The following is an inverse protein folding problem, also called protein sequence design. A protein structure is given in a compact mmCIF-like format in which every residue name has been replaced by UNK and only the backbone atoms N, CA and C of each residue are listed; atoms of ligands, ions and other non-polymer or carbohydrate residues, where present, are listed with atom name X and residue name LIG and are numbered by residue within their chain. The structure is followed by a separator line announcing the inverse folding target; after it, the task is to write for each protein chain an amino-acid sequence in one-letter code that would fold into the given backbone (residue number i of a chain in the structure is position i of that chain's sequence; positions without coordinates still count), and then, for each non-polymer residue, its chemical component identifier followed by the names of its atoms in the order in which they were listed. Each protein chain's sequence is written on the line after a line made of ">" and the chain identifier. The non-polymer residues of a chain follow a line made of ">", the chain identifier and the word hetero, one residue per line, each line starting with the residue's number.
data_IF_514501215855
#
_entry.id   IF_514501215855
#
_cell.length_a   1.000
_cell.length_b   1.000
_cell.length_c   1.000
_cell.angle_alpha   90.00
_cell.angle_beta   90.00
_cell.angle_gamma   90.00
#
_symmetry.space_group_name_H-M   'P 1'
#
loop_
_entity.id
_entity.type
_entity.pdbx_description
1 polymer ?
#
# COMPACT_ATOMS: atom_id res chain seq x y z
N UNK A 1 87.24 -30.61 -23.56
CA UNK A 1 86.17 -30.00 -24.67
C UNK A 1 84.77 -31.04 -24.17
N UNK A 2 83.64 -29.74 -25.50
CA UNK A 2 82.40 -29.64 -25.46
C UNK A 2 81.73 -31.14 -25.32
N UNK A 3 81.36 -30.92 -23.91
CA UNK A 3 79.29 -30.32 -25.01
C UNK A 3 78.93 -31.40 -25.77
N UNK A 4 77.40 -32.04 -24.99
CA UNK A 4 75.85 -32.39 -25.05
C UNK A 4 75.87 -34.11 -25.50
N UNK A 5 74.60 -33.86 -24.92
CA UNK A 5 73.94 -35.26 -25.70
C UNK A 5 74.46 -36.83 -25.58
N UNK A 6 73.68 -37.58 -24.24
CA UNK A 6 72.95 -38.79 -24.80
C UNK A 6 71.68 -38.55 -23.65
N UNK A 7 70.75 -38.11 -24.71
CA UNK A 7 69.31 -38.96 -24.89
C UNK A 7 68.99 -40.19 -24.87
N UNK A 8 67.82 -40.51 -23.99
CA UNK A 8 66.99 -41.88 -23.95
C UNK A 8 67.51 -42.88 -23.47
N UNK A 9 66.74 -42.98 -22.64
CA UNK A 9 65.48 -44.18 -21.67
C UNK A 9 64.62 -43.54 -20.99
N UNK A 10 63.77 -42.29 -20.65
CA UNK A 10 62.56 -41.80 -20.78
C UNK A 10 61.62 -42.98 -21.44
N UNK A 11 61.06 -44.22 -20.29
CA UNK A 11 60.06 -44.58 -20.40
C UNK A 11 60.01 -45.83 -19.63
N UNK A 12 59.03 -45.90 -18.94
CA UNK A 12 58.28 -46.49 -17.73
C UNK A 12 58.90 -46.94 -15.99
N UNK A 13 58.41 -44.96 -16.08
CA UNK A 13 58.21 -45.13 -14.20
C UNK A 13 57.50 -43.19 -14.36
N UNK A 14 56.64 -43.02 -14.99
CA UNK A 14 55.94 -42.16 -15.00
C UNK A 14 54.35 -42.25 -14.79
N UNK A 15 53.74 -43.73 -14.30
CA UNK A 15 52.35 -43.69 -13.83
C UNK A 15 52.43 -44.13 -12.61
N UNK A 16 51.94 -43.82 -11.81
CA UNK A 16 51.48 -44.05 -10.60
C UNK A 16 50.83 -43.25 -9.38
N UNK A 17 51.64 -41.81 -9.44
CA UNK A 17 51.54 -40.79 -8.57
C UNK A 17 51.12 -39.49 -9.03
N UNK A 18 49.88 -39.76 -9.60
CA UNK A 18 49.50 -38.33 -10.36
C UNK A 18 47.28 -38.30 -9.95
N UNK A 19 47.31 -39.17 -9.11
CA UNK A 19 46.01 -38.18 -8.87
C UNK A 19 45.64 -38.24 -7.64
N UNK A 20 45.00 -37.42 -6.77
CA UNK A 20 45.17 -36.49 -5.23
C UNK A 20 45.91 -34.99 -5.20
N UNK A 21 45.60 -34.79 -6.06
CA UNK A 21 45.44 -32.90 -6.10
C UNK A 21 44.01 -33.06 -5.27
N UNK A 22 43.83 -33.06 -4.44
CA UNK A 22 42.68 -32.50 -3.48
C UNK A 22 42.85 -30.91 -3.70
N UNK A 23 41.88 -30.28 -4.12
CA UNK A 23 41.56 -29.35 -4.44
C UNK A 23 40.63 -28.80 -2.90
N UNK A 24 41.90 -28.11 -2.47
CA UNK A 24 40.82 -27.67 -0.63
C UNK A 24 40.33 -27.18 -1.40
N UNK A 25 38.53 -27.38 -1.36
CA UNK A 25 37.32 -26.46 -1.16
C UNK A 25 37.17 -25.83 -0.17
N UNK A 26 37.45 -24.50 0.26
CA UNK A 26 37.86 -23.24 1.23
C UNK A 26 36.24 -23.19 2.17
N UNK A 27 35.45 -24.29 2.44
CA UNK A 27 34.27 -24.51 2.93
C UNK A 27 34.33 -23.26 4.10
N UNK A 28 33.02 -22.22 3.55
CA UNK A 28 32.55 -21.24 4.74
C UNK A 28 32.54 -22.06 6.01
N UNK A 29 33.91 -21.78 7.07
CA UNK A 29 33.79 -22.24 8.25
C UNK A 29 32.66 -21.80 9.05
N UNK A 30 31.59 -22.17 9.57
CA UNK A 30 30.13 -21.86 10.59
C UNK A 30 31.60 -20.68 11.70
N UNK A 31 31.86 -19.61 12.09
CA UNK A 31 32.64 -19.38 13.54
C UNK A 31 31.30 -19.22 15.17
N UNK A 32 31.80 -19.90 15.96
CA UNK A 32 31.43 -19.76 17.41
C UNK A 32 31.70 -18.11 17.73
N UNK A 33 30.93 -18.04 18.69
CA UNK A 33 31.08 -16.50 19.31
C UNK A 33 31.86 -16.32 19.70
N UNK A 34 32.91 -17.15 20.47
CA UNK A 34 34.37 -16.65 20.85
C UNK A 34 34.89 -16.36 19.77
N UNK A 35 34.96 -16.88 18.38
CA UNK A 35 35.87 -16.56 17.24
C UNK A 35 34.68 -15.31 16.65
N UNK A 36 33.38 -15.22 16.63
CA UNK A 36 33.15 -13.93 16.45
C UNK A 36 33.53 -12.61 16.58
N UNK A 37 33.70 -12.97 18.37
CA UNK A 37 33.85 -11.53 18.95
C UNK A 37 35.82 -11.43 18.77
N UNK A 38 36.44 -12.20 18.14
CA UNK A 38 37.91 -12.00 17.86
C UNK A 38 38.13 -11.38 16.86
N UNK A 39 36.37 -11.37 15.95
CA UNK A 39 37.11 -10.41 14.51
C UNK A 39 37.12 -8.51 14.89
N UNK A 40 38.23 -8.37 14.75
CA UNK A 40 37.83 -6.64 14.79
C UNK A 40 37.90 -6.04 13.72
N UNK A 41 36.26 -5.23 13.60
CA UNK A 41 35.86 -4.50 12.57
C UNK A 41 36.22 -2.84 12.54
N UNK A 42 37.39 -2.19 11.64
CA UNK A 42 37.42 -1.43 11.76
C UNK A 42 35.51 0.01 11.17
N UNK A 43 35.38 0.09 11.74
CA UNK A 43 34.29 1.03 11.37
C UNK A 43 34.32 2.91 11.54
N UNK A 44 34.03 3.48 10.79
CA UNK A 44 34.53 4.89 10.96
C UNK A 44 33.31 5.50 11.49
N UNK A 45 33.17 6.13 12.41
CA UNK A 45 32.32 6.74 13.59
C UNK A 45 31.96 8.13 12.93
N UNK A 46 31.12 8.55 12.44
CA UNK A 46 30.78 10.20 12.04
C UNK A 46 29.72 10.46 13.12
N UNK A 47 30.40 12.10 13.32
CA UNK A 47 29.83 12.43 14.56
C UNK A 47 28.93 13.99 14.47
N UNK A 48 27.76 14.30 14.42
CA UNK A 48 27.48 15.73 13.69
C UNK A 48 26.32 16.15 15.15
N UNK A 49 26.71 17.45 15.11
CA UNK A 49 25.92 18.42 15.82
C UNK A 49 24.81 19.44 14.92
N UNK A 50 23.61 19.11 15.23
CA UNK A 50 22.37 20.35 14.87
C UNK A 50 21.87 20.89 15.73
N UNK A 51 22.28 22.36 15.85
CA UNK A 51 21.50 23.05 16.74
C UNK A 51 20.44 23.40 15.97
N UNK A 52 19.00 23.34 16.99
CA UNK A 52 17.61 23.41 16.74
C UNK A 52 17.08 24.92 16.15
N UNK A 53 16.16 25.65 15.51
CA UNK A 53 15.69 26.62 16.19
C UNK A 53 14.54 26.58 16.61
N UNK A 54 14.14 27.66 17.13
CA UNK A 54 12.81 28.01 17.97
C UNK A 54 11.28 28.15 17.62
N UNK A 55 11.11 28.04 16.16
CA UNK A 55 10.04 28.01 15.07
C UNK A 55 9.17 27.24 15.51
N UNK A 56 8.17 27.30 14.87
CA UNK A 56 6.90 26.36 15.66
C UNK A 56 6.73 25.31 13.99
N UNK A 57 7.23 25.69 13.05
CA UNK A 57 6.98 24.49 12.33
C UNK A 57 8.71 24.41 12.17
N UNK A 58 9.80 24.82 13.45
CA UNK A 58 11.47 24.08 13.45
C UNK A 58 11.10 22.97 14.36
N UNK A 59 12.70 22.90 14.94
CA UNK A 59 13.13 21.97 15.79
C UNK A 59 12.60 22.13 17.42
N UNK A 60 11.65 22.99 17.36
CA UNK A 60 11.51 23.39 18.86
C UNK A 60 12.15 23.76 20.17
N UNK A 61 13.72 24.27 19.30
CA UNK A 61 14.64 24.83 20.62
C UNK A 61 16.02 23.42 20.64
N UNK A 62 15.60 22.47 20.59
CA UNK A 62 16.33 21.27 20.38
C UNK A 62 17.58 21.09 20.10
N UNK A 63 18.74 20.27 19.97
CA UNK A 63 20.06 20.19 19.83
C UNK A 63 19.89 18.54 19.57
N UNK A 64 20.39 18.19 18.17
CA UNK A 64 20.75 16.86 17.85
C UNK A 64 22.23 16.90 17.95
N UNK A 65 22.29 15.32 18.99
CA UNK A 65 23.25 14.85 18.39
C UNK A 65 23.19 13.86 17.68
N UNK A 66 23.96 13.48 16.30
CA UNK A 66 24.29 12.10 15.73
C UNK A 66 25.02 11.48 15.74
N UNK A 67 25.35 10.00 15.88
CA UNK A 67 26.32 9.33 15.57
C UNK A 67 25.93 7.87 14.90
N UNK A 68 26.76 7.99 13.37
CA UNK A 68 26.63 7.55 12.50
C UNK A 68 28.36 6.81 12.18
N UNK A 69 27.34 5.09 11.54
CA UNK A 69 29.08 4.61 10.71
C UNK A 69 28.80 4.88 9.69
N UNK A 70 30.00 4.90 8.88
CA UNK A 70 30.18 5.01 7.87
C UNK A 70 30.23 2.90 7.36
N UNK A 71 29.06 2.91 6.87
CA UNK A 71 28.64 1.50 6.35
C UNK A 71 27.28 1.54 5.73
N UNK A 72 27.36 0.37 5.04
CA UNK A 72 25.70 -0.13 4.50
C UNK A 72 25.46 -1.44 5.02
N UNK A 73 24.42 -1.37 6.23
CA UNK A 73 23.67 -2.92 6.74
C UNK A 73 22.38 -3.00 5.76
N UNK A 74 22.76 -4.09 5.41
CA UNK A 74 21.59 -4.37 4.32
C UNK A 74 20.87 -5.65 5.62
N UNK A 75 19.78 -5.89 5.80
CA UNK A 75 18.47 -6.52 6.29
C UNK A 75 17.72 -7.62 5.11
N UNK A 76 17.68 -8.85 6.08
CA UNK A 76 16.76 -9.66 5.49
C UNK A 76 16.26 -10.10 6.95
N UNK A 77 15.27 -9.50 7.48
CA UNK A 77 14.66 -9.88 8.51
C UNK A 77 12.95 -10.12 8.63
N UNK A 78 12.30 -11.61 9.45
CA UNK A 78 11.30 -11.74 9.44
C UNK A 78 10.98 -11.72 10.81
N UNK A 79 9.69 -10.94 11.34
CA UNK A 79 8.99 -11.29 12.47
C UNK A 79 8.26 -11.00 13.01
N UNK A 80 7.75 -12.22 13.55
CA UNK A 80 6.10 -12.58 13.37
C UNK A 80 5.34 -11.92 14.65
N UNK A 81 6.23 -10.75 15.27
CA UNK A 81 5.31 -9.95 16.09
C UNK A 81 6.28 -8.58 16.44
N UNK A 82 6.13 -7.40 15.89
CA UNK A 82 6.65 -6.23 16.31
C UNK A 82 5.79 -5.36 16.54
N UNK A 83 6.01 -5.34 18.44
CA UNK A 83 5.63 -4.84 19.69
C UNK A 83 6.49 -3.78 20.21
N UNK A 84 5.86 -2.14 20.11
CA UNK A 84 6.45 -1.14 20.82
C UNK A 84 5.55 -0.71 21.58
N UNK A 85 5.79 -0.14 22.97
CA UNK A 85 5.61 1.06 23.75
C UNK A 85 4.26 0.57 23.98
N UNK A 86 3.70 -0.79 24.16
CA UNK A 86 2.69 -1.47 24.76
C UNK A 86 2.42 -1.45 25.98
N UNK A 87 1.50 -0.58 26.35
CA UNK A 87 0.91 -0.06 28.31
C UNK A 87 1.53 0.51 28.68
N UNK A 88 2.56 1.60 27.71
CA UNK A 88 3.32 2.44 28.67
C UNK A 88 2.58 3.98 28.79
N UNK A 89 3.15 4.88 28.56
CA UNK A 89 2.15 6.05 28.98
C UNK A 89 1.66 7.09 28.05
N UNK A 90 1.19 6.01 27.18
CA UNK A 90 0.01 6.18 26.15
C UNK A 90 -1.53 5.27 26.29
N UNK A 91 -1.14 4.74 27.70
CA UNK A 91 -2.32 3.95 28.50
C UNK A 91 -2.11 2.57 27.44
N UNK A 92 -3.43 1.59 27.64
CA UNK A 92 -3.57 0.64 27.26
C UNK A 92 -3.57 0.50 26.03
N UNK A 93 -2.70 -0.79 24.98
CA UNK A 93 -2.62 -0.82 23.60
C UNK A 93 -0.94 -0.83 23.41
N UNK A 94 -0.47 -0.44 21.88
CA UNK A 94 0.81 -0.24 21.59
C UNK A 94 0.60 0.52 20.58
N UNK A 95 1.94 0.97 20.61
CA UNK A 95 2.19 3.04 19.66
C UNK A 95 2.71 2.11 18.20
N UNK A 96 2.95 1.06 18.16
CA UNK A 96 3.54 -0.05 16.81
C UNK A 96 2.79 -1.21 16.80
N UNK A 97 1.98 -1.65 16.80
CA UNK A 97 1.23 -3.06 16.64
C UNK A 97 1.21 -3.71 15.02
N UNK A 98 2.69 -4.48 14.65
CA UNK A 98 2.65 -5.43 13.63
C UNK A 98 2.95 -6.52 13.12
N UNK A 99 2.20 -7.48 12.85
CA UNK A 99 2.22 -8.90 12.45
C UNK A 99 2.78 -9.07 11.30
N UNK A 100 3.96 -10.45 11.60
CA UNK A 100 3.97 -11.09 10.59
C UNK A 100 5.40 -9.52 9.59
N UNK A 101 5.99 -8.75 10.14
CA UNK A 101 6.72 -7.76 9.80
C UNK A 101 8.02 -8.31 9.07
N UNK A 102 8.28 -7.79 7.90
CA UNK A 102 9.52 -8.96 7.19
C UNK A 102 10.00 -7.17 6.43
N UNK A 103 11.51 -7.37 6.45
CA UNK A 103 12.50 -6.52 5.91
C UNK A 103 13.12 -7.32 4.56
N UNK A 104 12.91 -6.61 3.40
CA UNK A 104 13.35 -7.37 2.39
C UNK A 104 12.37 -8.64 1.81
N UNK A 105 12.91 -9.13 0.63
CA UNK A 105 12.07 -9.52 -0.19
C UNK A 105 12.43 -10.55 -1.08
N UNK A 106 12.01 -12.27 -1.51
CA UNK A 106 12.18 -12.96 -2.38
C UNK A 106 11.74 -12.45 -3.83
N UNK A 107 13.06 -12.38 -5.10
CA UNK A 107 12.27 -11.91 -6.10
C UNK A 107 12.52 -13.11 -7.15
N UNK A 108 11.97 -13.06 -8.32
CA UNK A 108 11.88 -13.93 -9.36
C UNK A 108 13.54 -13.32 -10.53
N UNK A 109 13.49 -13.79 -11.46
CA UNK A 109 14.74 -14.40 -12.14
C UNK A 109 15.07 -12.74 -12.92
N UNK A 110 13.82 -11.52 -12.90
CA UNK A 110 13.91 -10.64 -13.31
C UNK A 110 13.99 -9.80 -12.43
N UNK A 111 14.16 -10.03 -11.05
CA UNK A 111 14.64 -9.09 -9.47
C UNK A 111 13.37 -8.55 -9.28
N UNK A 112 12.08 -8.78 -9.40
CA UNK A 112 10.91 -8.61 -9.00
C UNK A 112 10.54 -9.33 -7.84
N UNK A 113 9.71 -8.45 -6.93
CA UNK A 113 9.30 -9.17 -5.90
C UNK A 113 8.33 -10.21 -5.78
N UNK A 114 8.32 -11.13 -5.43
CA UNK A 114 7.06 -12.23 -4.96
C UNK A 114 6.20 -12.04 -4.12
N UNK A 115 5.02 -12.21 -4.09
CA UNK A 115 4.24 -11.77 -3.26
C UNK A 115 3.83 -13.13 -3.18
N UNK A 116 3.11 -13.40 -1.55
CA UNK A 116 2.54 -14.36 -0.92
C UNK A 116 1.23 -14.45 -1.52
N UNK A 117 0.43 -15.52 -1.50
CA UNK A 117 -0.88 -16.20 -1.80
C UNK A 117 -1.85 -15.22 -1.43
N UNK A 118 -3.01 -14.58 -1.73
CA UNK A 118 -4.12 -14.06 -1.07
C UNK A 118 -4.68 -14.79 0.11
N UNK A 119 -5.03 -14.68 1.54
CA UNK A 119 -5.46 -15.25 2.66
C UNK A 119 -6.76 -15.46 2.21
N UNK A 120 -7.19 -16.72 2.34
CA UNK A 120 -8.48 -16.94 2.29
C UNK A 120 -9.63 -16.17 3.01
N UNK A 121 -10.88 -15.79 2.26
CA UNK A 121 -11.29 -14.72 3.01
C UNK A 121 -11.26 -13.15 3.48
N UNK A 122 -9.94 -12.65 3.04
CA UNK A 122 -9.63 -11.63 2.87
C UNK A 122 -9.82 -10.43 1.59
N UNK A 123 -9.82 -9.49 1.63
CA UNK A 123 -10.13 -8.88 0.25
C UNK A 123 -8.66 -8.41 -0.50
N UNK A 124 -7.57 -9.48 -0.18
CA UNK A 124 -6.13 -9.45 -0.49
C UNK A 124 -5.89 -9.44 -2.48
N UNK A 125 -5.61 -8.95 -2.81
CA UNK A 125 -5.50 -8.67 -4.42
C UNK A 125 -4.06 -9.73 -4.61
N UNK A 126 -3.83 -10.54 -5.59
CA UNK A 126 -3.11 -11.71 -6.44
C UNK A 126 -1.85 -10.34 -7.05
N UNK A 127 -0.57 -10.43 -6.02
CA UNK A 127 0.20 -9.45 -6.69
C UNK A 127 0.67 -9.68 -7.85
N UNK A 128 1.63 -8.79 -8.35
CA UNK A 128 2.12 -8.76 -9.62
C UNK A 128 3.21 -9.97 -10.29
N UNK A 129 3.64 -10.39 -9.45
CA UNK A 129 4.68 -11.72 -8.95
C UNK A 129 3.81 -12.69 -8.17
N UNK A 130 2.76 -13.56 -8.57
CA UNK A 130 2.65 -14.75 -7.42
C UNK A 130 3.50 -15.99 -7.80
N UNK A 131 3.60 -16.58 -6.57
CA UNK A 131 4.04 -17.98 -6.50
C UNK A 131 5.23 -18.48 -7.39
N UNK A 132 5.80 -17.23 -7.95
CA UNK A 132 6.75 -17.59 -9.31
C UNK A 132 8.11 -18.54 -8.56
N UNK A 133 9.01 -18.94 -9.60
CA UNK A 133 10.45 -19.46 -9.59
C UNK A 133 11.15 -18.47 -8.62
N UNK A 134 11.77 -18.80 -7.55
CA UNK A 134 12.86 -17.79 -7.15
C UNK A 134 14.17 -17.77 -7.46
N UNK A 135 14.48 -16.29 -7.78
CA UNK A 135 15.63 -16.05 -8.59
C UNK A 135 16.81 -15.21 -8.44
N UNK A 136 16.04 -14.67 -6.87
CA UNK A 136 17.34 -13.80 -6.15
C UNK A 136 16.77 -13.10 -4.32
N UNK A 137 16.99 -12.26 -3.58
CA UNK A 137 16.92 -11.31 -2.72
C UNK A 137 17.21 -10.15 -2.78
N UNK A 138 15.97 -8.99 -2.40
CA UNK A 138 15.94 -7.80 -2.46
C UNK A 138 16.06 -7.55 -1.01
N UNK A 139 17.26 -7.16 -0.76
CA UNK A 139 17.74 -6.58 0.95
C UNK A 139 17.07 -5.12 1.47
N UNK A 140 16.69 -4.98 2.42
CA UNK A 140 16.02 -3.90 3.14
C UNK A 140 17.20 -3.01 3.49
N UNK A 141 17.96 -1.79 2.47
CA UNK A 141 19.49 -1.40 2.84
C UNK A 141 19.01 0.19 3.77
N UNK A 142 20.12 0.27 4.42
CA UNK A 142 20.11 1.61 5.67
C UNK A 142 21.45 1.74 5.18
N UNK A 143 21.65 2.55 4.24
CA UNK A 143 23.19 3.78 4.19
C UNK A 143 23.23 4.60 5.05
N UNK A 144 24.61 4.54 5.56
CA UNK A 144 25.39 5.01 6.66
C UNK A 144 24.42 5.25 7.62
N UNK A 145 24.21 4.24 8.49
CA UNK A 145 22.82 3.97 9.63
C UNK A 145 23.53 5.25 10.55
N UNK A 146 22.48 5.56 11.73
CA UNK A 146 23.24 6.39 12.74
C UNK A 146 21.81 6.38 13.80
N UNK A 147 22.40 7.06 15.05
CA UNK A 147 21.60 6.96 16.03
C UNK A 147 21.59 8.52 16.55
N UNK A 148 20.54 9.09 16.68
CA UNK A 148 20.10 11.18 16.40
C UNK A 148 19.34 10.87 17.98
N UNK A 149 20.03 11.65 18.45
CA UNK A 149 19.30 12.06 20.23
C UNK A 149 18.90 13.74 19.85
N UNK A 150 17.60 14.09 20.66
CA UNK A 150 17.44 14.97 20.34
C UNK A 150 17.74 15.38 21.93
N UNK A 151 18.16 16.77 22.25
CA UNK A 151 18.67 17.32 23.53
C UNK A 151 18.17 18.75 23.73
N UNK A 152 17.05 18.65 25.19
CA UNK A 152 16.55 20.25 25.59
C UNK A 152 17.86 20.80 26.35
N UNK A 153 17.75 21.91 26.59
CA UNK A 153 18.72 22.87 27.01
C UNK A 153 20.16 22.77 27.09
N UNK A 154 20.86 22.15 26.17
CA UNK A 154 21.57 21.75 25.54
C UNK A 154 22.84 22.94 26.16
N UNK A 155 23.03 23.77 26.29
CA UNK A 155 23.40 25.02 26.73
C UNK A 155 23.48 25.22 28.54
N UNK A 156 22.65 24.09 28.78
CA UNK A 156 22.88 24.32 30.51
C UNK A 156 23.04 23.24 31.43
N UNK A 157 24.10 22.99 31.92
CA UNK A 157 24.33 21.11 32.21
C UNK A 157 23.80 20.90 33.53
N UNK A 158 22.86 21.61 34.14
CA UNK A 158 21.91 21.23 35.06
C UNK A 158 20.78 20.78 34.21
N UNK A 159 19.97 20.94 33.38
CA UNK A 159 18.84 20.66 32.66
C UNK A 159 19.01 20.41 31.25
N UNK A 160 19.75 19.83 31.10
CA UNK A 160 20.56 19.34 30.01
C UNK A 160 19.90 17.75 29.98
N UNK A 161 18.77 17.42 29.14
CA UNK A 161 18.00 16.39 29.33
C UNK A 161 17.64 15.84 28.06
N UNK A 162 18.19 14.39 27.36
CA UNK A 162 17.39 13.35 26.42
C UNK A 162 16.13 13.29 26.26
N UNK A 163 15.43 14.36 25.40
CA UNK A 163 14.23 14.04 24.93
C UNK A 163 13.73 12.77 24.21
N UNK A 164 14.36 12.54 23.46
CA UNK A 164 14.03 11.96 22.28
C UNK A 164 15.90 10.67 21.75
N UNK A 165 15.37 9.67 20.83
CA UNK A 165 16.32 8.72 20.22
C UNK A 165 15.98 8.54 19.25
N UNK A 166 16.24 8.80 17.85
CA UNK A 166 16.04 8.30 16.36
C UNK A 166 16.95 7.82 15.57
N UNK A 167 16.30 6.42 15.58
CA UNK A 167 17.47 5.66 14.80
C UNK A 167 16.83 5.42 13.34
N UNK A 168 18.07 5.86 12.31
CA UNK A 168 17.87 6.22 10.60
C UNK A 168 18.98 5.77 10.19
N UNK A 169 19.05 5.93 8.93
CA UNK A 169 20.33 6.35 8.11
C UNK A 169 19.68 7.41 6.87
N UNK A 170 21.07 7.41 6.14
CA UNK A 170 21.63 9.00 5.30
C UNK A 170 20.91 8.23 4.06
N UNK A 171 20.68 7.58 3.96
CA UNK A 171 18.89 6.73 2.88
C UNK A 171 18.67 5.30 3.21
N UNK A 172 17.66 4.91 3.46
CA UNK A 172 16.35 4.23 4.39
C UNK A 172 16.20 3.29 2.63
N UNK A 173 16.46 2.31 1.90
CA UNK A 173 15.50 1.86 0.74
C UNK A 173 15.87 0.18 0.76
N UNK A 174 14.32 0.16 0.38
CA UNK A 174 13.87 -1.26 0.14
C UNK A 174 12.76 -1.72 0.88
N UNK A 175 12.08 -3.03 0.54
CA UNK A 175 10.72 -3.40 0.44
C UNK A 175 10.66 -3.53 2.09
N UNK A 176 9.39 -3.23 2.72
CA UNK A 176 9.08 -3.95 3.71
C UNK A 176 7.36 -4.78 3.55
N UNK A 177 7.19 -5.31 4.18
CA UNK A 177 5.69 -6.24 4.22
C UNK A 177 5.17 -6.77 5.63
N UNK A 178 4.08 -6.85 5.59
CA UNK A 178 3.06 -6.92 7.44
C UNK A 178 2.14 -7.73 6.68
N UNK A 179 2.22 -8.93 7.30
CA UNK A 179 0.55 -9.53 7.38
C UNK A 179 -0.48 -8.81 8.16
N UNK A 180 -0.28 -7.94 9.43
CA UNK A 180 -1.63 -6.82 9.51
C UNK A 180 -0.77 -5.88 10.58
N UNK A 181 -1.02 -4.55 9.83
CA UNK A 181 -0.89 -3.18 10.64
C UNK A 181 -2.22 -2.98 11.33
N UNK A 182 -1.92 -3.50 13.00
CA UNK A 182 -2.78 -3.56 14.04
C UNK A 182 -3.06 -1.79 14.52
N UNK A 183 -1.49 -1.39 14.83
CA UNK A 183 -1.54 0.40 15.50
C UNK A 183 -0.50 0.59 14.93
N UNK A 184 -0.55 2.05 14.40
CA UNK A 184 0.69 2.76 13.91
C UNK A 184 0.73 3.60 14.82
N UNK A 185 2.10 4.35 15.06
CA UNK A 185 2.18 5.77 15.67
C UNK A 185 3.23 6.03 15.06
N UNK A 186 3.19 7.51 14.26
CA UNK A 186 3.87 8.32 13.64
C UNK A 186 3.71 8.67 12.16
N UNK A 187 4.22 9.12 11.61
CA UNK A 187 4.25 9.95 9.69
C UNK A 187 4.02 8.92 9.11
N UNK A 188 2.97 8.68 8.58
CA UNK A 188 3.32 7.83 6.90
C UNK A 188 2.48 8.60 5.88
N UNK A 189 3.16 8.72 4.44
CA UNK A 189 2.56 9.60 3.61
C UNK A 189 2.77 8.25 2.43
N UNK A 190 1.87 8.68 1.57
CA UNK A 190 1.83 8.41 0.07
C UNK A 190 1.46 8.86 -1.08
N UNK A 191 1.18 8.15 -2.01
CA UNK A 191 -0.18 8.38 -3.07
C UNK A 191 -1.11 7.51 -3.31
N UNK A 192 -2.45 7.96 -3.99
CA UNK A 192 -2.71 6.84 -3.81
C UNK A 192 -3.40 7.33 -5.67
N UNK A 193 -3.34 6.76 -6.80
CA UNK A 193 -4.05 6.54 -7.80
C UNK A 193 -4.79 5.63 -7.94
N UNK A 194 -6.15 6.37 -8.66
CA UNK A 194 -7.40 5.21 -8.56
C UNK A 194 -7.39 5.12 -10.16
N UNK A 195 -7.93 3.99 -10.51
CA UNK A 195 -7.74 3.99 -12.16
C UNK A 195 -9.43 3.02 -12.34
N UNK A 196 -10.00 4.15 -12.52
CA UNK A 196 -11.62 3.30 -13.15
C UNK A 196 -12.15 2.34 -14.35
N UNK A 197 -11.92 1.41 -14.76
CA UNK A 197 -12.00 0.93 -15.78
C UNK A 197 -13.30 1.22 -15.99
N UNK A 198 -13.63 1.75 -17.90
CA UNK A 198 -15.31 1.74 -18.69
C UNK A 198 -15.61 0.26 -18.86
N UNK A 199 -17.18 0.12 -19.11
CA UNK A 199 -17.58 -1.70 -19.18
C UNK A 199 -18.73 -0.73 -20.22
N UNK A 200 -18.87 -2.17 -20.88
CA UNK A 200 -20.11 -1.62 -21.87
C UNK A 200 -21.03 -2.59 -21.44
N UNK A 201 -22.37 -2.65 -21.55
CA UNK A 201 -23.48 -3.16 -21.92
C UNK A 201 -23.61 -3.90 -20.19
N UNK A 202 -23.61 -2.70 -19.30
CA UNK A 202 -23.65 -2.38 -17.40
C UNK A 202 -25.05 -2.20 -17.06
N UNK A 203 -25.82 -3.11 -16.49
CA UNK A 203 -27.17 -3.38 -15.91
C UNK A 203 -26.89 -1.65 -14.65
N UNK A 204 -27.72 -0.96 -14.49
CA UNK A 204 -27.78 0.13 -13.67
C UNK A 204 -28.40 -0.82 -12.29
N UNK A 205 -28.97 -1.97 -12.31
CA UNK A 205 -29.49 -2.81 -10.88
C UNK A 205 -29.30 -3.66 -10.69
N UNK A 206 -28.97 -4.30 -9.59
CA UNK A 206 -28.44 -6.06 -9.45
C UNK A 206 -29.03 -6.70 -10.38
N UNK A 207 -28.32 -8.15 -10.10
CA UNK A 207 -28.44 -9.49 -11.15
C UNK A 207 -29.24 -9.86 -10.10
N UNK A 208 -30.03 -11.11 -10.65
CA UNK A 208 -30.49 -12.77 -9.75
C UNK A 208 -29.10 -13.47 -9.54
N UNK A 209 -28.70 -14.28 -8.63
CA UNK A 209 -29.51 -14.02 -7.56
C UNK A 209 -29.40 -12.98 -6.28
N UNK A 210 -28.72 -12.20 -6.88
CA UNK A 210 -28.22 -10.83 -5.55
C UNK A 210 -29.31 -10.02 -5.06
N UNK A 211 -29.21 -9.84 -3.89
CA UNK A 211 -30.27 -8.61 -3.79
C UNK A 211 -30.26 -7.08 -3.65
N UNK A 212 -30.86 -6.76 -4.18
CA UNK A 212 -30.58 -5.05 -4.31
C UNK A 212 -30.50 -4.54 -2.62
N UNK A 213 -29.89 -3.52 -2.01
CA UNK A 213 -30.10 -2.87 -1.09
C UNK A 213 -31.15 -2.21 -0.61
N UNK A 214 -32.07 -2.51 -1.19
CA UNK A 214 -33.51 -2.38 -1.17
C UNK A 214 -34.53 -3.04 -2.10
N UNK A 215 -36.42 -2.55 -1.48
CA UNK A 215 -37.03 -3.28 -1.51
C UNK A 215 -37.12 -3.89 -3.08
N UNK A 216 -36.51 -4.20 -4.18
CA UNK A 216 -37.07 -4.71 -5.44
C UNK A 216 -36.80 -3.82 -6.53
N UNK A 217 -35.87 -4.40 -7.05
CA UNK A 217 -35.76 -4.20 -9.03
C UNK A 217 -34.30 -3.93 -9.59
N UNK A 218 -34.63 -5.57 -9.81
CA UNK A 218 -33.54 -6.55 -10.58
C UNK A 218 -33.65 -6.24 -11.85
N UNK A 219 -32.27 -5.88 -12.92
CA UNK A 219 -32.26 -5.68 -14.09
C UNK A 219 -32.98 -6.49 -14.88
N UNK A 220 -33.86 -5.81 -15.56
CA UNK A 220 -34.22 -6.74 -17.05
C UNK A 220 -33.56 -8.02 -17.96
N UNK A 221 -32.71 -6.76 -17.79
CA UNK A 221 -31.17 -8.03 -18.71
C UNK A 221 -30.25 -8.55 -17.97
N UNK A 222 -30.71 -9.56 -17.16
CA UNK A 222 -29.98 -10.63 -16.42
C UNK A 222 -28.85 -11.04 -17.28
N UNK A 223 -28.68 -11.55 -18.60
CA UNK A 223 -27.41 -11.18 -19.36
C UNK A 223 -26.61 -10.21 -19.90
N UNK A 224 -26.86 -9.17 -19.01
CA UNK A 224 -25.77 -7.78 -19.52
C UNK A 224 -24.36 -8.45 -18.74
N UNK A 225 -23.50 -7.48 -19.52
CA UNK A 225 -21.87 -8.14 -19.37
C UNK A 225 -21.44 -7.72 -17.22
N UNK A 226 -21.96 -6.94 -16.95
CA UNK A 226 -22.32 -6.37 -15.52
C UNK A 226 -22.99 -5.36 -15.04
N UNK A 227 -23.25 -5.09 -13.89
CA UNK A 227 -24.26 -5.01 -13.04
C UNK A 227 -23.11 -3.25 -12.49
N UNK A 228 -23.79 -2.75 -11.53
CA UNK A 228 -23.85 -1.00 -10.50
C UNK A 228 -24.50 -1.59 -9.40
N UNK A 229 -25.02 -2.60 -9.04
CA UNK A 229 -25.81 -2.63 -7.84
C UNK A 229 -26.45 -1.97 -7.26
N UNK A 230 -26.62 -0.95 -8.30
CA UNK A 230 -28.19 0.22 -7.53
C UNK A 230 -29.39 -0.23 -7.19
N UNK A 231 -30.26 0.78 -6.39
CA UNK A 231 -31.42 0.52 -6.55
C UNK A 231 -32.38 0.97 -7.61
N UNK A 232 -33.23 0.35 -7.67
CA UNK A 232 -34.21 0.61 -8.88
C UNK A 232 -34.89 2.01 -8.43
N UNK A 233 -34.99 3.31 -9.42
CA UNK A 233 -35.35 4.46 -9.62
C UNK A 233 -35.84 4.54 -10.73
N UNK A 234 -37.48 6.03 -10.70
CA UNK A 234 -37.32 6.44 -12.13
C UNK A 234 -36.41 7.31 -12.70
N UNK A 235 -35.85 7.12 -14.31
CA UNK A 235 -35.26 7.72 -14.60
C UNK A 235 -35.92 8.71 -15.40
N UNK A 236 -37.17 8.94 -15.89
CA UNK A 236 -37.76 9.46 -16.48
C UNK A 236 -38.99 8.81 -16.94
N UNK A 237 -40.10 10.39 -16.65
CA UNK A 237 -41.69 9.94 -16.76
C UNK A 237 -41.77 11.51 -17.35
N UNK A 238 -42.26 10.16 -19.02
CA UNK A 238 -42.81 11.37 -19.69
C UNK A 238 -44.27 11.13 -19.85
N UNK A 239 -45.37 11.07 -18.89
CA UNK A 239 -46.37 10.89 -18.51
C UNK A 239 -46.86 9.34 -19.32
N UNK A 240 -47.57 9.06 -20.43
CA UNK A 240 -47.60 7.58 -21.13
C UNK A 240 -46.74 6.50 -20.94
N UNK A 241 -45.28 7.10 -20.76
CA UNK A 241 -43.68 6.10 -20.46
C UNK A 241 -42.96 6.26 -19.63
N UNK A 242 -42.61 5.96 -18.54
CA UNK A 242 -41.83 5.29 -17.73
C UNK A 242 -40.66 4.54 -17.73
N UNK A 243 -39.50 5.32 -17.69
CA UNK A 243 -37.96 4.48 -17.52
C UNK A 243 -37.48 4.41 -16.54
N UNK A 244 -37.24 3.03 -16.19
CA UNK A 244 -36.62 2.83 -14.62
C UNK A 244 -35.17 2.38 -14.94
N UNK A 245 -34.06 2.51 -14.04
CA UNK A 245 -33.03 1.85 -13.68
C UNK A 245 -32.94 0.65 -14.25
N UNK A 246 -33.57 -0.30 -13.76
CA UNK A 246 -34.01 -1.71 -14.16
C UNK A 246 -34.44 -2.29 -15.51
N UNK A 247 -34.20 -1.06 -16.27
CA UNK A 247 -34.78 -1.03 -17.55
C UNK A 247 -33.99 -0.84 -18.31
N UNK A 248 -32.92 -0.57 -18.35
CA UNK A 248 -32.08 0.36 -19.43
C UNK A 248 -30.07 -0.96 -19.16
N UNK A 249 -29.37 -0.58 -20.17
CA UNK A 249 -27.98 -0.68 -19.51
C UNK A 249 -27.40 0.18 -20.22
N UNK A 250 -25.91 0.28 -19.88
CA UNK A 250 -25.24 1.50 -20.38
C UNK A 250 -24.00 1.15 -20.89
N UNK A 251 -22.89 1.99 -21.66
CA UNK A 251 -22.21 1.69 -22.07
C UNK A 251 -21.14 3.30 -20.86
N UNK A 252 -20.24 3.02 -20.36
CA UNK A 252 -19.49 4.26 -20.17
C UNK A 252 -17.66 3.80 -19.87
N UNK A 253 -16.98 5.11 -20.30
CA UNK A 253 -15.69 4.99 -20.09
C UNK A 253 -14.89 5.13 -18.80
N UNK A 254 -13.59 4.83 -18.67
CA UNK A 254 -12.93 4.56 -18.00
C UNK A 254 -12.43 6.08 -17.46
N UNK A 255 -12.17 6.55 -15.68
CA UNK A 255 -11.63 7.02 -15.36
C UNK A 255 -10.43 7.37 -14.50
N UNK A 256 -9.74 8.12 -14.14
CA UNK A 256 -8.43 8.44 -13.36
C UNK A 256 -8.81 9.21 -12.36
N UNK A 257 -8.11 9.60 -11.51
CA UNK A 257 -7.85 10.47 -9.84
C UNK A 257 -6.35 10.24 -9.75
N UNK A 258 -5.42 11.28 -10.28
CA UNK A 258 -3.91 10.36 -9.85
C UNK A 258 -3.59 11.49 -8.74
N UNK A 259 -2.33 11.16 -7.86
CA UNK A 259 -1.05 12.09 -7.29
C UNK A 259 -2.42 12.31 -5.96
N UNK A 260 -3.16 11.37 -5.77
CA UNK A 260 -4.40 12.13 -4.27
C UNK A 260 -3.14 11.36 -3.12
N UNK A 261 -3.35 12.65 -2.41
CA UNK A 261 -2.40 12.31 -0.92
C UNK A 261 -2.94 11.34 0.34
N UNK A 262 -1.84 10.43 0.74
CA UNK A 262 -2.63 9.63 1.74
C UNK A 262 -1.84 9.72 2.83
N UNK A 263 -2.09 10.87 3.61
CA UNK A 263 -1.54 11.27 4.81
C UNK A 263 -1.57 10.29 6.40
N UNK A 264 -0.87 9.70 6.82
CA UNK A 264 -1.20 9.13 8.28
C UNK A 264 -0.47 9.98 8.78
N UNK A 265 -0.81 10.81 10.15
CA UNK A 265 -0.40 11.21 10.96
C UNK A 265 -1.32 10.89 12.35
N UNK A 266 -0.60 10.55 13.63
CA UNK A 266 -1.02 10.42 14.83
C UNK A 266 -0.08 9.26 15.84
N UNK A 267 -1.46 9.24 16.68
CA UNK A 267 -1.30 7.79 17.77
C UNK A 267 -1.70 7.06 17.72
N UNK A 268 -1.39 5.38 17.66
CA UNK A 268 -2.49 4.71 17.18
C UNK A 268 -3.65 4.63 16.23
N UNK A 269 -3.05 5.56 15.41
CA UNK A 269 -4.29 5.04 14.14
C UNK A 269 -4.22 3.93 13.48
N UNK A 270 -5.35 3.91 12.81
CA UNK A 270 -5.54 2.45 12.52
C UNK A 270 -6.35 2.25 11.07
N UNK A 271 -6.46 3.54 10.80
CA UNK A 271 -6.71 4.20 9.55
C UNK A 271 -5.84 5.22 8.81
N UNK A 272 -6.23 5.24 7.36
CA UNK A 272 -5.43 6.43 6.52
C UNK A 272 -6.88 6.98 6.10
N UNK A 273 -6.52 8.25 6.25
CA UNK A 273 -7.72 9.34 5.35
C UNK A 273 -7.04 9.49 3.80
N UNK A 274 -7.89 9.19 3.22
CA UNK A 274 -8.21 9.45 2.23
C UNK A 274 -8.78 10.91 0.97
N UNK A 275 -8.17 11.82 1.23
CA UNK A 275 -8.78 13.12 0.89
C UNK A 275 -9.38 13.32 -0.50
N UNK A 276 -9.74 14.31 -1.17
CA UNK A 276 -9.41 14.59 -2.41
C UNK A 276 -10.28 13.99 -3.55
N UNK A 277 -10.85 12.85 -3.20
CA UNK A 277 -11.57 11.89 -4.38
C UNK A 277 -12.29 12.74 -5.38
N UNK A 278 -12.77 13.42 -4.65
CA UNK A 278 -14.14 14.64 -5.25
C UNK A 278 -14.84 12.92 -6.34
N UNK A 279 -15.93 12.61 -5.20
CA UNK A 279 -16.51 11.55 -6.14
C UNK A 279 -17.83 11.79 -6.42
N UNK A 280 -18.20 13.20 -6.12
CA UNK A 280 -19.53 13.70 -7.17
C UNK A 280 -18.93 13.92 -8.50
N UNK A 281 -17.82 14.64 -8.26
CA UNK A 281 -17.13 15.42 -9.75
C UNK A 281 -16.80 13.55 -10.45
N UNK A 282 -15.66 12.62 -10.02
CA UNK A 282 -15.79 11.41 -10.69
C UNK A 282 -17.43 10.96 -11.47
N UNK A 283 -18.30 10.66 -10.63
CA UNK A 283 -19.23 10.25 -11.18
C UNK A 283 -19.64 11.33 -12.40
N UNK A 284 -20.00 12.17 -12.38
CA UNK A 284 -20.24 13.20 -13.67
C UNK A 284 -19.22 13.07 -14.50
N UNK A 285 -17.95 12.58 -14.08
CA UNK A 285 -17.22 12.65 -15.42
C UNK A 285 -17.12 11.18 -15.85
N UNK A 286 -17.55 10.17 -15.30
CA UNK A 286 -18.00 8.98 -15.81
C UNK A 286 -19.41 8.80 -16.67
N UNK A 287 -20.44 9.88 -15.83
CA UNK A 287 -22.08 9.87 -16.77
C UNK A 287 -21.86 11.06 -17.90
N UNK A 288 -21.03 11.55 -18.16
CA UNK A 288 -20.36 12.52 -19.51
C UNK A 288 -20.03 11.81 -20.67
N UNK A 289 -19.06 10.48 -20.25
CA UNK A 289 -19.24 9.57 -21.39
C UNK A 289 -20.02 8.19 -21.42
N UNK A 290 -21.48 8.26 -20.85
CA UNK A 290 -22.21 7.75 -20.40
C UNK A 290 -23.21 7.55 -21.97
N UNK A 291 -23.53 6.40 -23.03
CA UNK A 291 -24.19 5.88 -23.77
C UNK A 291 -25.09 4.69 -23.17
N UNK A 292 -26.36 4.65 -24.06
CA UNK A 292 -27.61 3.73 -23.92
C UNK A 292 -27.10 2.39 -24.53
N UNK A 293 -26.73 1.44 -24.24
CA UNK A 293 -26.76 0.27 -24.68
C UNK A 293 -28.47 -0.52 -25.54
N UNK A 294 -28.62 -0.52 -24.29
CA UNK A 294 -30.67 -1.52 -24.35
C UNK A 294 -30.84 -0.76 -23.51
N UNK A 295 -32.83 -0.39 -24.03
CA UNK A 295 -33.88 0.89 -23.25
C UNK A 295 -35.03 -0.08 -23.66
N UNK A 296 -36.00 -0.07 -22.31
CA UNK A 296 -37.28 -0.07 -21.80
C UNK A 296 -37.98 0.71 -21.30
N UNK A 297 -38.60 1.38 -22.50
CA UNK A 297 -39.80 2.12 -21.55
C UNK A 297 -40.89 0.99 -21.33
N UNK A 298 -41.41 1.33 -20.02
CA UNK A 298 -43.27 0.94 -19.87
C UNK A 298 -44.08 2.30 -20.14
N UNK A 299 -45.06 0.92 -20.28
CA UNK A 299 -45.98 2.05 -20.51
C UNK A 299 -47.09 1.68 -19.25
N UNK A 300 -48.42 2.97 -19.85
CA UNK A 300 -49.24 2.72 -18.32
C UNK A 300 -50.06 1.95 -18.54
N UNK A 301 -49.69 0.04 -19.19
CA UNK A 301 -50.10 -0.78 -19.24
C UNK A 301 -49.02 -2.18 -18.76
N UNK A 302 -47.43 -1.47 -18.14
CA UNK A 302 -46.60 -1.91 -17.89
C UNK A 302 -46.19 -3.22 -18.50
N UNK A 303 -46.06 -3.08 -19.88
CA UNK A 303 -45.64 -3.63 -21.03
C UNK A 303 -44.36 -2.91 -21.33
N UNK A 304 -43.20 -3.47 -21.41
CA UNK A 304 -41.93 -2.63 -22.48
C UNK A 304 -42.27 -2.62 -23.80
N UNK A 305 -42.33 -1.55 -23.74
CA UNK A 305 -42.57 -0.90 -25.43
C UNK A 305 -40.87 -0.60 -25.86
N UNK A 306 -40.41 -0.89 -27.22
CA UNK A 306 -38.94 -0.61 -28.10
C UNK A 306 -39.57 0.73 -28.29
N UNK A 307 -40.58 1.54 -28.10
CA UNK A 307 -40.60 2.77 -29.20
C UNK A 307 -39.50 4.07 -28.95
N UNK A 308 -38.65 3.96 -28.03
CA UNK A 308 -37.26 4.93 -27.93
C UNK A 308 -36.47 3.73 -28.40
N UNK A 309 -36.19 3.62 -29.86
CA UNK A 309 -34.89 3.24 -30.16
C UNK A 309 -33.43 3.87 -29.19
N UNK A 310 -32.12 3.21 -29.57
CA UNK A 310 -31.20 3.73 -28.94
C UNK A 310 -30.70 5.34 -29.24
N UNK A 311 -30.97 5.33 -30.60
CA UNK A 311 -31.27 6.85 -31.58
C UNK A 311 -31.91 8.21 -30.52
N UNK A 312 -32.99 7.49 -29.95
CA UNK A 312 -34.07 8.44 -29.64
C UNK A 312 -33.61 8.71 -27.81
N UNK A 313 -33.10 7.66 -27.56
CA UNK A 313 -32.46 7.95 -26.01
C UNK A 313 -31.12 8.53 -25.95
N UNK A 314 -30.67 8.29 -26.75
CA UNK A 314 -29.18 9.07 -27.30
C UNK A 314 -29.30 10.28 -27.52
N UNK A 315 -30.50 11.02 -28.27
CA UNK A 315 -31.15 12.40 -28.33
C UNK A 315 -31.59 12.87 -27.07
N UNK A 316 -32.55 11.91 -26.22
CA UNK A 316 -32.77 12.34 -24.55
C UNK A 316 -31.65 11.94 -23.92
N UNK A 317 -29.92 11.45 -23.92
CA UNK A 317 -29.23 11.65 -22.99
C UNK A 317 -28.87 12.61 -22.06
N UNK A 318 -28.86 13.89 -23.18
CA UNK A 318 -28.56 14.81 -21.54
C UNK A 318 -29.47 15.59 -20.58
N UNK A 319 -30.80 14.87 -21.14
CA UNK A 319 -31.74 14.68 -19.82
C UNK A 319 -31.69 13.48 -18.99
N UNK A 320 -31.41 12.82 -19.70
CA UNK A 320 -31.32 11.49 -18.48
C UNK A 320 -30.14 11.23 -17.82
N UNK A 321 -28.64 11.93 -18.36
CA UNK A 321 -27.20 12.57 -17.62
C UNK A 321 -27.23 13.28 -15.87
N UNK A 322 -28.19 14.15 -16.11
CA UNK A 322 -28.15 14.63 -14.93
C UNK A 322 -29.01 13.98 -14.21
N UNK A 323 -30.09 12.99 -14.53
CA UNK A 323 -30.94 12.44 -13.35
C UNK A 323 -29.96 11.45 -13.04
N UNK A 324 -29.11 10.46 -13.83
CA UNK A 324 -28.85 9.49 -13.97
C UNK A 324 -27.06 9.78 -12.52
N UNK A 325 -26.42 10.97 -12.68
CA UNK A 325 -25.79 11.27 -11.93
C UNK A 325 -26.15 11.76 -11.04
N UNK A 326 -27.58 12.74 -10.64
CA UNK A 326 -27.96 12.93 -9.20
C UNK A 326 -28.48 11.52 -8.65
N UNK A 327 -29.15 10.41 -9.23
CA UNK A 327 -29.16 9.31 -8.60
C UNK A 327 -27.96 8.27 -7.94
N UNK A 328 -27.06 8.33 -8.86
CA UNK A 328 -25.19 7.51 -8.63
C UNK A 328 -25.41 8.73 -7.12
N UNK A 329 -25.33 9.75 -7.36
CA UNK A 329 -24.34 10.24 -6.49
C UNK A 329 -25.26 10.21 -5.55
N UNK A 330 -26.83 9.93 -5.50
CA UNK A 330 -27.36 9.37 -4.62
C UNK A 330 -27.22 8.31 -3.56
N UNK A 331 -26.71 7.56 -4.21
CA UNK A 331 -26.68 6.26 -3.51
C UNK A 331 -25.55 5.94 -3.38
N UNK A 332 -24.53 6.50 -3.68
CA UNK A 332 -23.30 6.40 -2.68
C UNK A 332 -23.03 7.21 -1.29
N UNK A 333 -23.95 8.37 -1.53
CA UNK A 333 -24.25 9.00 -0.35
C UNK A 333 -24.91 8.52 0.78
N UNK A 334 -25.78 7.50 0.19
CA UNK A 334 -26.37 6.69 1.08
C UNK A 334 -25.67 5.13 1.68
N UNK A 335 -24.55 5.41 0.51
CA UNK A 335 -24.11 3.87 1.72
C UNK A 335 -22.70 4.94 2.06
N UNK A 336 -22.56 5.68 2.08
CA UNK A 336 -20.96 6.26 2.85
C UNK A 336 -22.38 6.64 3.91
N UNK A 337 -23.13 6.81 4.30
CA UNK A 337 -24.12 7.47 5.09
C UNK A 337 -23.84 9.07 5.41
N UNK A 338 -23.62 9.49 4.26
CA UNK A 338 -23.62 11.46 4.50
C UNK A 338 -24.43 11.87 3.48
N UNK A 339 -24.69 12.98 2.85
CA UNK A 339 -25.83 13.66 1.87
C UNK A 339 -25.07 13.69 0.50
N UNK A 340 -25.50 13.90 -0.51
CA UNK A 340 -24.95 14.18 -1.50
C UNK A 340 -24.29 15.29 -1.87
N UNK A 341 -24.24 16.78 -1.05
CA UNK A 341 -23.70 17.81 -1.07
C UNK A 341 -22.73 17.32 -0.60
N UNK A 342 -21.89 16.65 0.43
CA UNK A 342 -20.83 16.21 1.43
C UNK A 342 -19.78 14.95 0.12
N UNK A 343 -19.88 14.25 -1.13
CA UNK A 343 -19.59 13.77 -1.53
C UNK A 343 -17.93 13.77 -1.84
N UNK A 344 -17.90 14.99 -2.41
CA UNK A 344 -16.75 15.67 -2.71
C UNK A 344 -15.54 15.93 -1.72
N UNK A 345 -15.92 16.73 -1.02
CA UNK A 345 -15.12 16.75 0.76
C UNK A 345 -15.24 15.69 1.47
N UNK A 346 -15.89 14.39 1.21
CA UNK A 346 -15.50 12.83 2.02
C UNK A 346 -14.37 12.75 2.12
N UNK A 347 -13.56 12.75 3.27
CA UNK A 347 -12.31 11.77 3.54
C UNK A 347 -12.95 10.02 3.73
N UNK A 348 -12.29 9.36 2.83
CA UNK A 348 -12.18 7.88 3.03
C UNK A 348 -11.40 7.41 3.36
N UNK A 349 -12.12 6.65 4.87
CA UNK A 349 -11.34 5.63 5.18
C UNK A 349 -10.44 4.36 4.86
N UNK A 350 -9.45 3.88 5.32
CA UNK A 350 -8.82 3.15 4.27
C UNK A 350 -7.44 2.35 5.56
N UNK A 351 -8.42 1.12 6.13
CA UNK A 351 -7.94 0.54 7.38
C UNK A 351 -6.08 -0.06 6.86
N UNK A 352 -5.19 0.64 7.95
CA UNK A 352 -3.88 -0.07 7.89
C UNK A 352 -3.71 -1.32 7.83
N UNK A 353 -4.30 -2.31 8.57
CA UNK A 353 -4.52 -3.65 8.29
C UNK A 353 -5.00 -4.07 6.99
N UNK A 354 -5.22 -3.43 5.73
CA UNK A 354 -5.48 -3.81 4.36
C UNK A 354 -3.69 -3.25 3.60
N UNK A 355 -3.00 -2.41 4.13
CA UNK A 355 -1.68 -2.28 3.58
C UNK A 355 -1.14 -3.86 4.19
N UNK A 356 -0.16 -4.25 2.89
CA UNK A 356 0.49 -5.35 3.33
C UNK A 356 2.10 -5.00 2.60
N UNK A 357 2.33 -3.91 1.87
CA UNK A 357 3.55 -3.54 1.37
C UNK A 357 3.99 -2.51 1.46
N UNK A 358 5.01 -1.94 1.74
CA UNK A 358 5.87 -0.74 1.38
C UNK A 358 7.08 -0.76 0.91
N UNK A 359 7.49 0.18 -0.06
CA UNK A 359 8.65 0.37 -0.65
C UNK A 359 9.00 1.52 -0.26
N UNK A 360 9.75 1.90 0.51
CA UNK A 360 10.81 2.76 1.27
C UNK A 360 11.87 2.96 0.54
N UNK A 361 12.05 4.48 0.34
CA UNK A 361 13.35 4.75 -0.41
C UNK A 361 13.41 6.55 0.14
N UNK A 362 14.12 6.76 1.10
CA UNK A 362 14.03 8.55 1.49
C UNK A 362 15.70 8.36 2.60
N UNK A 363 16.13 9.24 2.78
CA UNK A 363 16.82 9.85 3.78
C UNK A 363 16.02 10.62 5.02
N UNK A 364 14.98 10.24 5.32
CA UNK A 364 14.13 10.71 6.38
C UNK A 364 13.39 9.51 6.94
N UNK A 365 13.64 7.90 6.80
CA UNK A 365 12.65 7.37 7.31
C UNK A 365 13.55 7.06 9.08
N UNK A 366 12.97 6.83 9.59
CA UNK A 366 13.52 6.44 11.28
C UNK A 366 12.18 5.89 12.19
N UNK A 367 12.90 4.78 12.81
CA UNK A 367 12.38 4.62 14.62
C UNK A 367 12.55 6.02 15.34
N UNK A 368 11.90 6.30 15.99
CA UNK A 368 11.89 7.19 17.48
C UNK A 368 11.69 6.60 18.34
N UNK A 369 11.94 7.04 19.60
CA UNK A 369 11.25 6.89 20.85
C UNK A 369 11.34 8.14 21.49
N UNK A 370 10.53 8.68 21.98
CA UNK A 370 10.83 10.05 22.64
C UNK A 370 9.49 10.36 23.39
N UNK A 371 9.87 10.65 24.77
CA UNK A 371 9.41 11.27 26.21
C UNK A 371 8.12 12.62 25.89
N UNK A 372 8.61 13.44 24.98
CA UNK A 372 7.68 14.28 24.46
C UNK A 372 7.67 14.78 23.26
N UNK A 373 6.78 15.52 22.48
CA UNK A 373 6.70 15.96 20.95
C UNK A 373 8.07 15.83 20.28
N UNK A 374 8.89 15.87 19.60
CA UNK A 374 10.05 16.23 19.08
C UNK A 374 9.86 16.12 17.74
N UNK A 375 10.23 17.26 16.81
CA UNK A 375 10.49 17.24 15.38
C UNK A 375 11.77 17.20 15.29
N UNK A 376 12.43 15.49 14.70
CA UNK A 376 13.54 15.66 13.94
C UNK A 376 14.23 16.70 13.11
N UNK A 377 15.25 16.99 12.75
CA UNK A 377 15.92 17.61 11.43
C UNK A 377 15.24 16.89 10.36
N UNK A 378 14.83 17.81 9.33
CA UNK A 378 14.07 17.17 8.18
C UNK A 378 12.41 16.57 8.27
N UNK A 379 12.24 16.29 9.49
CA UNK A 379 10.72 15.99 9.62
C UNK A 379 9.67 16.60 9.49
N UNK A 380 8.48 16.65 8.71
CA UNK A 380 7.12 17.65 8.35
C UNK A 380 6.66 17.73 9.75
N UNK A 381 6.36 16.91 10.18
CA UNK A 381 5.55 16.96 11.65
C UNK A 381 6.71 16.76 13.19
N UNK A 382 5.71 17.08 14.27
CA UNK A 382 6.98 16.68 15.48
C UNK A 382 6.18 15.33 15.86
N UNK A 383 6.90 14.12 16.28
CA UNK A 383 6.66 12.84 16.74
C UNK A 383 5.92 13.07 17.87
N UNK A 384 4.86 12.26 18.12
CA UNK A 384 4.26 12.21 19.48
C UNK A 384 4.69 11.52 20.69
N UNK A 385 4.39 11.75 21.82
CA UNK A 385 5.19 10.97 22.86
C UNK A 385 5.28 9.47 22.78
N UNK A 386 6.17 8.85 22.98
CA UNK A 386 5.81 7.20 22.69
C UNK A 386 6.80 6.80 21.66
N UNK A 387 6.92 5.77 21.14
CA UNK A 387 7.41 4.82 19.59
C UNK A 387 6.85 5.84 18.56
N UNK A 388 7.45 5.99 17.56
CA UNK A 388 6.90 6.43 16.42
C UNK A 388 7.93 6.03 15.30
N UNK A 389 6.84 5.99 13.97
CA UNK A 389 8.00 5.36 12.47
C UNK A 389 7.46 6.57 11.87
N UNK A 390 8.36 7.04 11.17
CA UNK A 390 8.82 8.23 10.27
C UNK A 390 8.54 7.48 9.15
N UNK A 391 7.86 7.08 8.08
CA UNK A 391 8.00 6.99 6.62
C UNK A 391 7.68 7.46 5.35
N UNK A 392 7.67 8.64 5.28
CA UNK A 392 7.74 9.56 4.19
C UNK A 392 7.40 8.37 2.81
N UNK A 393 7.01 8.80 1.97
CA UNK A 393 6.26 8.38 0.23
C UNK A 393 6.56 7.31 0.41
N UNK A 394 6.24 6.43 1.13
CA UNK A 394 6.45 5.27 1.68
C UNK A 394 5.44 3.80 0.38
N UNK A 395 4.35 4.27 0.19
CA UNK A 395 3.39 4.11 -0.71
C UNK A 395 3.08 4.30 -1.88
N UNK A 396 2.34 3.79 -3.09
CA UNK A 396 1.78 4.14 -4.01
C UNK A 396 0.03 3.22 -3.94
N UNK A 397 -1.27 3.79 -3.39
CA UNK A 397 -2.02 2.55 -3.67
C UNK A 397 -2.40 2.66 -4.97
N UNK A 398 -2.59 2.22 -5.34
CA UNK A 398 -3.13 1.81 -7.01
C UNK A 398 -4.40 1.00 -6.83
N UNK A 399 -5.14 1.90 -6.93
CA UNK A 399 -6.00 1.43 -7.15
C UNK A 399 -6.68 1.18 -8.58
N UNK A 400 -6.38 0.08 -9.46
CA UNK A 400 -7.29 -0.71 -10.80
C UNK A 400 -8.48 -1.45 -10.52
N UNK A 401 -9.22 -1.04 -10.69
CA UNK A 401 -10.60 -1.46 -10.83
C UNK A 401 -11.91 -1.16 -11.81
N UNK A 402 -12.54 -2.04 -12.06
CA UNK A 402 -13.90 -1.69 -12.43
C UNK A 402 -14.68 -0.79 -12.19
N UNK A 403 -15.31 0.53 -12.85
CA UNK A 403 -16.58 1.07 -12.35
C UNK A 403 -17.45 0.65 -11.55
N UNK A 404 -18.14 -0.83 -11.91
CA UNK A 404 -19.24 -1.79 -12.02
C UNK A 404 -18.97 -1.89 -10.05
N UNK A 405 -17.35 -2.36 -10.17
CA UNK A 405 -17.09 -3.06 -8.70
C UNK A 405 -16.59 -1.73 -7.39
N UNK A 406 -16.02 -0.91 -7.93
CA UNK A 406 -16.44 0.35 -7.38
C UNK A 406 -17.33 0.84 -6.35
N UNK A 407 -18.39 1.26 -7.59
CA UNK A 407 -20.04 1.93 -7.18
C UNK A 407 -20.54 0.76 -6.50
N UNK A 408 -20.16 -0.79 -6.70
CA UNK A 408 -20.58 -1.57 -5.39
C UNK A 408 -20.54 -1.58 -4.67
N UNK A 409 -19.45 -1.46 -4.39
CA UNK A 409 -17.92 -1.77 -3.47
C UNK A 409 -18.64 -0.40 -2.30
N UNK A 410 -18.87 0.91 -2.38
CA UNK A 410 -19.91 2.01 -1.84
C UNK A 410 -21.24 2.08 -1.45
N UNK A 411 -21.99 1.36 -2.82
CA UNK A 411 -23.21 2.25 -2.72
C UNK A 411 -23.97 0.41 -2.15
N UNK A 412 -23.48 -1.02 -1.98
CA UNK A 412 -23.92 -2.01 -2.28
C UNK A 412 -23.32 -2.96 -1.09
N UNK A 413 -22.42 -2.72 -0.12
CA UNK A 413 -22.06 -2.48 1.27
C UNK A 413 -21.44 -1.55 2.25
N UNK A 414 -20.99 -1.65 3.31
CA UNK A 414 -20.84 -0.87 4.31
C UNK A 414 -18.88 -0.82 4.19
N UNK A 415 -18.10 -1.56 3.10
CA UNK A 415 -16.66 -1.48 2.94
C UNK A 415 -16.37 -0.64 2.99
N UNK A 416 -17.05 0.41 2.11
CA UNK A 416 -16.17 1.48 2.09
C UNK A 416 -16.13 2.40 2.94
N UNK A 417 -17.38 2.46 3.47
CA UNK A 417 -17.46 3.71 4.91
C UNK A 417 -16.28 2.76 5.94
N UNK A 418 -16.44 1.36 5.99
CA UNK A 418 -15.59 0.92 6.79
C UNK A 418 -13.81 0.57 6.99
N UNK A 419 -13.21 1.18 5.64
CA UNK A 419 -11.92 1.53 5.04
C UNK A 419 -11.84 0.04 4.50
N UNK A 420 -12.55 -1.02 3.93
CA UNK A 420 -12.02 -2.10 3.48
C UNK A 420 -12.60 -1.54 2.01
N UNK A 421 -12.85 -1.24 1.19
CA UNK A 421 -12.76 -0.88 -0.15
C UNK A 421 -12.21 -1.53 -1.16
N UNK A 422 -10.76 -1.58 -0.64
CA UNK A 422 -10.06 -2.25 -2.45
C UNK A 422 -8.97 -3.34 -0.95
N UNK A 423 -8.71 -4.32 -1.12
CA UNK A 423 -7.34 -4.75 -1.06
C UNK A 423 -6.04 -5.02 -1.84
N UNK A 424 -4.49 -4.49 -0.80
CA UNK A 424 -4.01 -4.34 -1.72
C UNK A 424 -3.62 -5.51 -1.88
N UNK A 425 -1.93 -5.60 -2.98
CA UNK A 425 -1.77 -6.88 -2.58
C UNK A 425 -1.12 -8.27 -1.45
N UNK A 426 -0.99 -8.97 -1.41
CA UNK A 426 -0.45 -9.89 -0.34
C UNK A 426 0.69 -9.78 -0.03
N UNK A 427 1.19 -9.92 1.12
CA UNK A 427 2.63 -9.77 1.63
C UNK A 427 3.84 -10.16 0.79
N UNK A 428 4.99 -9.96 1.09
CA UNK A 428 6.27 -10.34 0.40
C UNK A 428 6.64 -11.65 0.76
N UNK A 429 6.47 -12.58 -0.11
CA UNK A 429 7.53 -13.84 0.35
C UNK A 429 8.93 -13.48 0.69
N UNK A 430 9.19 -13.30 1.98
CA UNK A 430 10.67 -13.50 2.52
C UNK A 430 11.06 -14.67 3.04
N UNK A 431 10.64 -15.68 2.76
CA UNK A 431 10.83 -17.25 2.56
C UNK A 431 12.05 -18.03 1.94
N UNK A 432 13.69 -17.84 2.39
CA UNK A 432 14.49 -18.16 0.88
C UNK A 432 14.66 -19.77 1.16
N UNK A 433 14.34 -20.48 0.14
CA UNK A 433 14.73 -21.77 0.40
C UNK A 433 13.86 -23.06 1.03
N UNK A 434 14.14 -23.42 1.88
CA UNK A 434 13.28 -24.70 3.03
C UNK A 434 13.71 -23.92 4.42
N UNK A 435 14.50 -22.78 4.37
CA UNK A 435 14.72 -22.21 5.84
C UNK A 435 13.27 -21.89 6.63
N UNK A 436 12.84 -22.30 7.78
CA UNK A 436 12.29 -22.37 9.05
C UNK A 436 11.65 -20.83 9.26
N UNK A 437 13.04 -20.26 9.20
CA UNK A 437 12.63 -18.87 9.86
C UNK A 437 11.88 -17.82 8.84
N UNK A 438 10.69 -18.10 8.28
CA UNK A 438 9.78 -17.30 7.73
C UNK A 438 8.22 -17.32 9.40
#
# INVERSE_FOLDING_TARGET
>A
MFGNTIANSLYTAFLVCGFLLSSSASAMVALDDKQLSNVTGQALMQMNKIVGDDLDNGTQGMTFYTAGLDALLDLNLNIEKLQLGCGGVNGPGCDLDIDNFSLGCVTNSSGNCITLSPAPGTNQKVGAVNEGPQGGMKDFSIERPFFQFAIKNDSTKTLREVVGIRLGGENVSGPLSFGSLNSFSGYLNGEADVFLRGETDVAATCTSPDTCPGTGGRTRYSDASAFLGLNDGNVLNLGIYRIFYRNLTIDYGGQSREDIAAEVFGNRVTQVPIEGLALADLVDDIVDDVSINRICALTIFGSCSFIIGDGLANALLPLLKGGVSDYIKGQLADGLAITPGELNDYVLPYNLKNIHQLDVSTPLFGLSFQKEAVRYPGYKRAMARGWSMYAPDAFNLIIDDKVSNFVQGIAGSTNARDGNIVGLPAPYRNCWGSARFC
#
